data_IF_565002725975
#
_entry.id   IF_565002725975
#
_cell.length_a   1.000
_cell.length_b   1.000
_cell.length_c   1.000
_cell.angle_alpha   90.00
_cell.angle_beta   90.00
_cell.angle_gamma   90.00
#
_symmetry.space_group_name_H-M   'P 1'
#
loop_
_entity.id
_entity.type
_entity.pdbx_description
1 polymer ?
#
# COMPACT_ATOMS: atom_id res chain seq x y z
N UNK A 1 -17.53 -59.59 4.10
CA UNK A 1 -16.61 -58.40 4.66
C UNK A 1 -17.02 -57.90 6.05
N UNK A 2 -16.15 -58.36 7.07
CA UNK A 2 -16.40 -58.20 8.60
C UNK A 2 -16.42 -57.13 9.16
N UNK A 3 -18.06 -56.90 9.39
CA UNK A 3 -18.51 -55.73 9.83
C UNK A 3 -18.35 -55.27 11.56
N UNK A 4 -17.06 -56.33 11.95
CA UNK A 4 -16.39 -55.75 13.13
C UNK A 4 -15.52 -54.81 12.71
N UNK A 5 -14.32 -55.12 11.38
CA UNK A 5 -13.27 -54.54 10.99
C UNK A 5 -13.90 -52.96 10.61
N UNK A 6 -14.98 -53.03 10.45
CA UNK A 6 -15.32 -51.44 9.71
C UNK A 6 -15.92 -50.37 10.83
N UNK A 7 -16.13 -51.10 12.01
CA UNK A 7 -16.14 -50.06 13.44
C UNK A 7 -15.08 -49.93 14.12
N UNK A 8 -14.07 -50.08 13.71
CA UNK A 8 -12.28 -50.04 13.74
C UNK A 8 -11.75 -48.77 12.50
N UNK A 9 -12.28 -49.14 11.29
CA UNK A 9 -11.92 -48.34 10.16
C UNK A 9 -12.10 -47.02 10.01
N UNK A 10 -13.84 -46.82 10.49
CA UNK A 10 -14.54 -45.67 10.19
C UNK A 10 -13.89 -44.49 11.64
N UNK A 11 -13.76 -44.85 12.55
CA UNK A 11 -12.81 -43.85 13.42
C UNK A 11 -11.81 -43.07 13.56
N UNK A 12 -11.03 -44.59 12.61
CA UNK A 12 -9.53 -44.41 12.37
C UNK A 12 -9.05 -43.71 10.98
N UNK A 13 -10.08 -43.68 10.09
CA UNK A 13 -10.21 -42.81 8.69
C UNK A 13 -10.81 -41.33 9.34
N UNK A 14 -11.67 -41.34 9.99
CA UNK A 14 -12.20 -39.52 10.55
C UNK A 14 -10.84 -39.36 11.24
N UNK A 15 -10.60 -40.06 12.05
CA UNK A 15 -9.18 -39.40 12.71
C UNK A 15 -8.12 -38.61 12.22
N UNK A 16 -7.86 -39.68 10.68
CA UNK A 16 -6.76 -39.26 9.77
C UNK A 16 -7.07 -37.68 9.06
N UNK A 17 -8.79 -37.94 8.67
CA UNK A 17 -9.08 -36.62 7.90
C UNK A 17 -8.74 -35.42 8.80
N UNK A 18 -8.95 -35.21 10.38
CA UNK A 18 -8.85 -34.56 11.46
C UNK A 18 -7.28 -33.85 11.71
N UNK A 19 -6.34 -34.96 11.26
CA UNK A 19 -4.74 -33.80 11.39
C UNK A 19 -4.45 -33.82 10.00
N UNK A 20 -5.06 -33.98 8.74
CA UNK A 20 -4.63 -33.25 7.83
C UNK A 20 -4.84 -31.85 7.75
N UNK A 21 -4.33 -31.20 8.47
CA UNK A 21 -4.97 -29.27 7.70
C UNK A 21 -3.61 -29.18 7.12
N UNK A 22 -3.69 -28.14 6.35
CA UNK A 22 -2.65 -28.37 5.40
C UNK A 22 -2.42 -26.68 6.00
N UNK A 23 -1.00 -26.71 5.64
CA UNK A 23 -0.23 -25.89 6.23
C UNK A 23 -1.05 -24.14 5.32
N UNK A 24 -1.70 -23.09 6.56
CA UNK A 24 -2.05 -21.93 5.96
C UNK A 24 -0.88 -20.81 6.05
N UNK A 25 -0.74 -20.50 4.98
CA UNK A 25 0.20 -18.96 4.87
C UNK A 25 -0.03 -17.90 4.19
N UNK A 26 -0.02 -16.95 5.23
CA UNK A 26 -1.07 -16.10 4.18
C UNK A 26 -0.35 -15.29 3.76
N UNK A 27 -0.84 -14.28 2.31
CA UNK A 27 -0.09 -13.30 1.86
C UNK A 27 0.66 -12.59 2.69
N UNK A 28 0.25 -12.31 3.33
CA UNK A 28 0.66 -10.79 5.00
C UNK A 28 2.47 -11.83 5.50
N UNK A 29 1.73 -13.01 5.68
CA UNK A 29 3.11 -13.66 6.75
C UNK A 29 3.87 -14.28 5.52
N UNK A 30 3.85 -14.68 4.57
CA UNK A 30 4.79 -14.66 3.48
C UNK A 30 6.54 -13.92 3.03
N UNK A 31 7.46 -14.25 3.81
CA UNK A 31 8.33 -13.58 3.68
C UNK A 31 9.48 -14.53 3.72
N UNK A 32 9.92 -14.99 2.25
CA UNK A 32 10.80 -15.82 2.34
C UNK A 32 12.46 -14.99 2.74
N UNK A 33 13.20 -15.79 3.09
CA UNK A 33 14.77 -15.36 3.11
C UNK A 33 15.11 -15.93 2.37
N UNK A 34 15.98 -14.47 1.53
CA UNK A 34 16.78 -14.89 0.42
C UNK A 34 18.38 -16.65 0.38
N UNK A 35 17.80 -17.28 -0.52
CA UNK A 35 18.95 -18.10 -0.66
C UNK A 35 20.72 -17.59 -0.88
N UNK A 36 20.49 -16.87 -1.61
CA UNK A 36 21.70 -16.01 -2.28
C UNK A 36 22.36 -15.23 -0.92
N UNK A 37 23.77 -16.00 -0.88
CA UNK A 37 24.33 -15.33 0.13
C UNK A 37 25.68 -15.27 -0.39
N UNK A 38 25.92 -13.85 -0.86
CA UNK A 38 27.02 -12.59 -1.37
C UNK A 38 26.81 -11.32 -0.17
N UNK A 39 28.47 -10.91 -0.72
CA UNK A 39 28.65 -9.43 0.09
C UNK A 39 27.15 -8.44 0.05
N UNK A 40 26.68 -8.26 0.68
CA UNK A 40 25.89 -7.01 0.82
C UNK A 40 26.29 -5.57 0.70
N UNK A 41 26.15 -5.02 -0.30
CA UNK A 41 26.58 -3.35 -0.17
C UNK A 41 25.33 -2.47 -0.59
N UNK A 42 24.76 -2.29 0.68
CA UNK A 42 23.29 -1.68 1.07
C UNK A 42 23.33 0.19 0.78
N UNK A 43 22.81 0.55 0.01
CA UNK A 43 22.71 1.89 -0.66
C UNK A 43 20.96 2.40 -0.08
N UNK A 44 21.14 3.16 1.33
CA UNK A 44 19.92 3.47 1.84
C UNK A 44 19.33 5.48 1.62
N UNK A 45 20.54 5.87 0.37
CA UNK A 45 20.14 7.15 0.42
C UNK A 45 20.63 7.29 -1.60
N UNK A 46 20.19 8.05 -2.03
CA UNK A 46 20.30 8.45 -3.32
C UNK A 46 21.45 9.17 -3.77
N UNK A 47 22.71 9.24 -4.78
CA UNK A 47 23.63 9.41 -4.84
C UNK A 47 23.16 10.85 -4.51
N UNK A 48 22.41 11.45 -5.49
CA UNK A 48 21.46 12.78 -6.44
C UNK A 48 20.00 12.86 -5.61
N UNK A 49 19.77 13.93 -5.43
CA UNK A 49 18.02 14.25 -5.09
C UNK A 49 17.04 13.52 -6.17
N UNK A 50 16.24 13.05 -5.99
CA UNK A 50 14.76 12.60 -6.93
C UNK A 50 13.58 13.05 -7.17
N UNK A 51 12.79 12.47 -7.73
CA UNK A 51 11.41 12.92 -7.35
C UNK A 51 10.62 11.68 -7.53
N UNK A 52 10.08 11.47 -6.43
CA UNK A 52 9.03 10.08 -6.70
C UNK A 52 7.86 10.87 -7.25
N UNK A 53 7.75 9.99 -8.35
CA UNK A 53 6.68 10.28 -9.23
C UNK A 53 5.11 9.38 -8.90
N UNK A 54 5.03 8.67 -8.42
CA UNK A 54 4.00 8.01 -7.51
C UNK A 54 4.53 7.34 -6.14
N UNK A 55 3.21 8.19 -5.86
CA UNK A 55 3.33 7.86 -4.46
C UNK A 55 1.66 7.80 -4.04
N UNK A 56 1.19 7.60 -2.76
CA UNK A 56 -0.28 7.44 -2.88
C UNK A 56 -0.68 7.44 -0.93
N UNK A 57 -0.93 9.01 -0.40
CA UNK A 57 -0.96 9.10 0.13
C UNK A 57 -2.56 9.62 0.57
N UNK A 58 -2.89 8.79 1.76
CA UNK A 58 -4.43 8.95 2.11
C UNK A 58 -4.98 10.88 3.20
N UNK A 59 -3.70 10.79 3.84
CA UNK A 59 -3.88 11.79 4.39
C UNK A 59 -3.05 13.08 4.03
N UNK A 60 -3.14 14.44 3.54
CA UNK A 60 -1.96 15.36 3.81
C UNK A 60 -1.80 16.19 5.19
N UNK A 61 -2.30 15.83 6.32
CA UNK A 61 -1.93 16.76 8.05
C UNK A 61 -0.66 16.99 7.69
N UNK A 62 -0.34 18.10 8.54
CA UNK A 62 0.84 18.62 8.40
C UNK A 62 1.76 17.80 9.34
N UNK A 63 1.08 16.96 10.31
CA UNK A 63 1.64 15.82 11.12
C UNK A 63 2.09 14.72 10.70
N UNK A 64 1.50 14.46 9.29
CA UNK A 64 1.40 13.22 7.97
C UNK A 64 2.98 13.69 7.36
N UNK A 65 2.57 14.85 6.88
CA UNK A 65 3.48 15.71 6.28
C UNK A 65 5.18 15.54 6.44
N UNK A 66 5.08 15.93 7.92
CA UNK A 66 6.51 15.85 8.74
C UNK A 66 7.10 14.74 9.08
N UNK A 67 6.01 13.50 9.02
CA UNK A 67 6.33 11.89 8.99
C UNK A 67 7.06 11.90 7.66
N UNK A 68 6.29 12.08 6.69
CA UNK A 68 6.78 11.88 5.40
C UNK A 68 8.08 12.65 4.90
N UNK A 69 8.14 14.10 5.10
CA UNK A 69 9.76 14.58 4.60
C UNK A 69 10.54 13.88 5.84
N UNK A 70 10.70 13.28 6.80
CA UNK A 70 11.74 12.71 7.72
C UNK A 70 12.28 11.89 6.73
N UNK A 71 11.20 11.12 6.39
CA UNK A 71 11.55 9.37 5.26
C UNK A 71 12.38 10.07 4.50
N UNK A 72 11.55 11.05 3.10
CA UNK A 72 12.15 11.55 2.19
C UNK A 72 13.73 12.03 2.27
N UNK A 73 13.75 12.88 3.41
CA UNK A 73 15.17 13.56 3.79
C UNK A 73 16.36 12.11 4.04
N UNK A 74 16.17 10.88 4.73
CA UNK A 74 16.74 9.74 4.22
C UNK A 74 17.00 9.20 3.39
N UNK A 75 16.06 9.25 2.32
CA UNK A 75 16.24 8.88 1.14
C UNK A 75 17.04 9.27 0.09
N UNK A 76 17.23 10.95 0.07
CA UNK A 76 17.48 12.08 -0.23
C UNK A 76 16.74 12.10 -1.45
N UNK A 77 15.12 11.97 -1.00
CA UNK A 77 14.10 12.47 -1.89
C UNK A 77 13.50 14.23 -1.84
N UNK A 78 13.51 14.02 -2.84
CA UNK A 78 13.74 15.91 -2.94
C UNK A 78 12.31 16.51 -2.93
N UNK A 79 11.66 15.63 -4.22
CA UNK A 79 9.45 15.83 -3.77
C UNK A 79 9.08 14.51 -4.35
N UNK A 80 8.45 14.66 -3.61
CA UNK A 80 7.03 13.51 -3.56
C UNK A 80 5.89 13.78 -4.43
N UNK A 81 5.26 13.17 -5.20
CA UNK A 81 3.94 13.30 -6.35
C UNK A 81 2.89 12.38 -5.95
N UNK A 82 1.60 13.12 -5.37
CA UNK A 82 0.77 12.16 -4.18
C UNK A 82 -0.39 12.04 -5.75
N UNK A 83 -0.37 11.22 -5.96
CA UNK A 83 -1.42 10.82 -7.04
C UNK A 83 -2.99 10.66 -6.85
N UNK A 84 -3.08 11.06 -4.75
CA UNK A 84 -4.11 10.26 -4.43
C UNK A 84 -5.38 12.28 -4.30
N UNK A 85 -4.60 12.81 -5.05
CA UNK A 85 -5.80 14.39 -4.55
C UNK A 85 -6.80 14.46 -4.49
N UNK A 86 -7.75 13.45 -5.41
CA UNK A 86 -8.48 13.24 -5.63
C UNK A 86 -9.60 15.28 -6.62
N UNK A 87 -10.57 15.32 -6.26
CA UNK A 87 -11.04 16.76 -6.50
C UNK A 87 -11.77 17.55 -5.78
N UNK A 88 -12.55 18.85 -6.45
CA UNK A 88 -12.89 19.56 -5.28
C UNK A 88 -12.06 20.03 -3.74
N UNK A 89 -13.00 20.38 -3.01
CA UNK A 89 -12.26 20.86 -1.69
C UNK A 89 -12.00 20.03 -1.04
N UNK A 90 -11.78 18.60 -1.23
CA UNK A 90 -10.62 18.03 -0.73
C UNK A 90 -9.28 18.04 -0.90
N UNK A 91 -9.19 18.06 -2.55
CA UNK A 91 -7.81 18.87 -3.23
C UNK A 91 -7.33 19.72 -2.94
N UNK A 92 -8.21 20.79 -3.11
CA UNK A 92 -7.87 22.11 -2.15
C UNK A 92 -7.16 22.16 -0.68
N UNK A 93 -7.94 21.44 0.01
CA UNK A 93 -7.35 21.21 1.45
C UNK A 93 -5.96 20.88 1.53
N UNK A 94 -5.35 19.91 0.76
CA UNK A 94 -4.35 19.35 0.25
C UNK A 94 -3.14 20.03 -0.18
N UNK A 95 -3.67 20.98 -1.17
CA UNK A 95 -3.11 21.98 -1.57
C UNK A 95 -2.35 23.28 -0.55
N UNK A 96 -3.76 23.57 -0.07
CA UNK A 96 -3.43 24.73 0.98
C UNK A 96 -2.73 24.45 2.24
N UNK A 97 -2.66 22.90 2.68
CA UNK A 97 -1.76 22.58 3.70
C UNK A 97 -0.52 22.07 3.65
N UNK A 98 -0.04 21.69 2.15
CA UNK A 98 0.94 21.95 1.94
C UNK A 98 1.60 23.15 1.51
N UNK A 99 0.90 24.37 1.29
CA UNK A 99 1.31 25.54 1.15
C UNK A 99 1.87 26.40 2.29
N UNK A 100 1.03 25.98 3.53
CA UNK A 100 1.23 26.21 4.79
C UNK A 100 2.40 25.57 5.35
N UNK A 101 2.89 24.50 4.99
CA UNK A 101 3.67 23.46 5.87
C UNK A 101 4.99 23.13 5.37
N UNK A 102 4.86 22.56 3.76
CA UNK A 102 6.08 22.24 3.03
C UNK A 102 5.94 22.85 1.63
N UNK A 103 5.79 23.57 1.29
CA UNK A 103 5.28 24.39 -0.25
C UNK A 103 6.52 23.84 -1.18
N UNK A 104 7.37 22.79 -0.89
CA UNK A 104 8.34 22.64 -2.37
C UNK A 104 8.59 21.22 -2.45
N UNK A 105 7.81 20.36 -0.91
CA UNK A 105 8.14 18.53 -1.25
C UNK A 105 7.33 18.18 -1.33
N UNK A 106 6.21 18.65 -2.00
CA UNK A 106 4.96 18.05 -2.43
C UNK A 106 3.90 18.27 -3.43
N UNK A 107 3.77 17.43 -4.16
CA UNK A 107 2.67 17.95 -5.72
C UNK A 107 1.96 16.81 -5.14
N UNK A 108 0.63 16.95 -5.80
CA UNK A 108 -0.82 16.66 -5.85
C UNK A 108 -1.38 16.20 -7.20
N UNK A 109 -1.82 15.31 -7.68
CA UNK A 109 -2.62 15.35 -8.81
C UNK A 109 -4.38 15.23 -8.32
N UNK A 110 -4.67 16.66 -9.23
CA UNK A 110 -6.14 16.67 -9.80
C UNK A 110 -6.59 15.66 -10.10
N UNK A 111 -7.34 14.88 -9.88
CA UNK A 111 -8.39 13.30 -10.30
C UNK A 111 -9.44 14.20 -10.72
N UNK A 112 -9.99 13.26 -11.79
CA UNK A 112 -11.28 13.49 -12.52
C UNK A 112 -12.37 12.81 -11.73
N UNK A 113 -13.28 13.96 -11.15
CA UNK A 113 -14.99 13.70 -10.46
C UNK A 113 -15.70 13.10 -11.34
N UNK A 114 -15.75 11.67 -11.05
CA UNK A 114 -16.53 10.61 -11.45
C UNK A 114 -18.47 10.93 -10.97
N UNK A 115 -18.72 11.78 -10.05
CA UNK A 115 -20.30 11.89 -9.51
C UNK A 115 -20.57 12.53 -10.52
N UNK A 116 -21.99 11.93 -11.02
CA UNK A 116 -22.93 12.40 -11.53
C UNK A 116 -22.41 12.41 -13.44
N UNK A 117 -21.58 11.75 -13.21
CA UNK A 117 -21.02 11.40 -14.66
C UNK A 117 -22.17 10.98 -15.64
N UNK A 118 -22.42 11.28 -16.93
CA UNK A 118 -23.32 10.55 -17.60
C UNK A 118 -24.80 11.94 -17.50
N UNK A 119 -24.89 12.93 -17.00
CA UNK A 119 -25.58 14.00 -16.68
C UNK A 119 -25.24 15.00 -17.63
N UNK A 120 -26.10 15.61 -17.71
CA UNK A 120 -26.19 16.57 -18.03
C UNK A 120 -25.37 18.32 -17.78
N UNK A 121 -24.20 18.77 -18.26
CA UNK A 121 -23.70 19.81 -17.87
C UNK A 121 -22.01 19.21 -16.83
N UNK A 122 -22.35 17.54 -16.74
CA UNK A 122 -21.00 16.79 -16.07
C UNK A 122 -19.59 17.41 -16.67
N UNK A 123 -19.25 16.97 -17.93
CA UNK A 123 -18.18 17.21 -18.59
C UNK A 123 -17.54 18.84 -18.05
N UNK A 124 -18.32 19.60 -18.52
CA UNK A 124 -18.15 21.19 -17.95
C UNK A 124 -17.61 21.13 -16.46
N UNK A 125 -17.87 20.15 -15.46
CA UNK A 125 -17.57 20.39 -14.02
C UNK A 125 -16.75 19.60 -13.69
N UNK A 126 -16.49 18.24 -14.52
CA UNK A 126 -15.59 17.48 -14.46
C UNK A 126 -13.91 17.49 -14.10
#
# INVERSE_FOLDING_TARGET
MNIRLLKFFIPFLTMCVFLVNAQEMDFEGYNPTSTLVVPINEVTSSKFPFVDVHSHQRSMSTEDLSGLVTDMDKLNEGIMVNLSGGSGAGLKEYIDTIKASYPNRFVVFANVDFDGVGSEGWTEKA
#
